data_IF_297440501095
#
_entry.id   IF_297440501095
#
_cell.length_a   1.000
_cell.length_b   1.000
_cell.length_c   1.000
_cell.angle_alpha   90.00
_cell.angle_beta   90.00
_cell.angle_gamma   90.00
#
_symmetry.space_group_name_H-M   'P 1'
#
loop_
_entity.id
_entity.type
_entity.pdbx_description
1 polymer ?
#
# COMPACT_ATOMS: atom_id res chain seq x y z
N UNK A 1 22.31 0.74 -23.61
CA UNK A 1 21.51 -0.52 -23.47
C UNK A 1 20.88 -0.54 -22.06
N UNK A 2 19.77 -0.36 -21.43
CA UNK A 2 19.60 -0.84 -20.09
C UNK A 2 18.69 -2.52 -20.12
N UNK A 3 19.77 -2.91 -19.26
CA UNK A 3 18.88 -4.48 -18.35
C UNK A 3 18.84 -5.34 -19.54
N UNK A 4 20.00 -5.91 -19.44
CA UNK A 4 19.89 -7.74 -19.40
C UNK A 4 18.27 -8.65 -19.32
N UNK A 5 17.07 -8.61 -20.43
CA UNK A 5 16.23 -9.24 -20.91
C UNK A 5 16.54 -10.14 -21.54
N UNK A 6 16.98 -11.10 -21.49
CA UNK A 6 17.53 -12.55 -22.22
C UNK A 6 16.07 -12.79 -23.13
N UNK A 7 16.90 -12.51 -24.30
CA UNK A 7 15.39 -13.18 -25.53
C UNK A 7 14.71 -14.43 -25.64
N UNK A 8 13.64 -13.68 -25.23
CA UNK A 8 12.52 -14.56 -25.31
C UNK A 8 11.33 -13.85 -24.79
N UNK A 9 10.29 -14.73 -24.63
CA UNK A 9 9.42 -14.51 -23.75
C UNK A 9 9.14 -14.82 -22.33
N UNK A 10 9.17 -13.19 -21.74
CA UNK A 10 8.67 -12.98 -20.52
C UNK A 10 7.37 -13.80 -19.95
N UNK A 11 7.27 -15.03 -19.49
CA UNK A 11 6.53 -15.54 -18.42
C UNK A 11 6.46 -14.30 -17.32
N UNK A 12 5.42 -13.79 -16.98
CA UNK A 12 4.80 -13.24 -15.58
C UNK A 12 3.65 -12.61 -15.57
N UNK A 13 3.36 -12.74 -13.58
CA UNK A 13 1.76 -12.18 -13.34
C UNK A 13 1.78 -10.67 -13.62
N UNK A 14 0.89 -10.04 -14.32
CA UNK A 14 0.49 -8.37 -13.71
C UNK A 14 -0.21 -8.53 -12.42
N UNK A 15 0.77 -7.99 -11.54
CA UNK A 15 0.21 -7.78 -9.62
C UNK A 15 -0.58 -6.72 -9.68
N UNK A 16 -0.20 -5.18 -10.26
CA UNK A 16 -0.68 -3.74 -9.97
C UNK A 16 -0.57 -3.20 -11.81
N UNK A 17 -1.43 -2.19 -11.66
CA UNK A 17 -1.15 -1.54 -12.98
C UNK A 17 -2.53 -0.36 -12.67
N UNK A 18 -1.46 0.62 -12.85
CA UNK A 18 -1.41 2.36 -12.84
C UNK A 18 -1.12 2.84 -14.09
N UNK A 19 -2.33 3.97 -14.36
CA UNK A 19 -2.34 4.80 -15.09
C UNK A 19 -2.48 5.98 -14.50
N UNK A 20 -1.08 6.76 -14.71
CA UNK A 20 -1.24 8.16 -14.37
C UNK A 20 -1.34 9.18 -15.97
N UNK A 21 -2.63 10.27 -15.23
CA UNK A 21 -2.68 11.22 -16.38
C UNK A 21 -2.11 12.52 -15.77
N UNK A 22 -0.91 13.39 -15.92
CA UNK A 22 -0.93 14.56 -15.55
C UNK A 22 -1.30 16.12 -16.82
N UNK A 23 -1.29 17.06 -16.49
CA UNK A 23 -1.73 17.87 -17.43
C UNK A 23 -0.63 17.88 -18.74
N UNK A 24 0.62 17.11 -19.37
CA UNK A 24 1.50 16.96 -20.04
C UNK A 24 1.54 15.46 -20.33
N UNK A 25 1.69 14.86 -19.91
CA UNK A 25 2.10 13.35 -19.82
C UNK A 25 1.50 12.26 -19.09
N UNK A 26 1.10 11.27 -19.83
CA UNK A 26 0.42 9.87 -19.54
C UNK A 26 1.62 8.96 -18.97
N UNK A 27 1.58 8.54 -17.93
CA UNK A 27 2.44 7.13 -17.66
C UNK A 27 1.38 6.05 -17.14
N UNK A 28 2.29 4.74 -17.88
CA UNK A 28 1.42 3.48 -17.30
C UNK A 28 2.51 3.01 -16.66
N UNK A 29 2.26 2.51 -15.38
CA UNK A 29 3.33 1.90 -14.38
C UNK A 29 2.62 0.38 -14.49
N UNK A 30 3.31 -0.62 -14.28
CA UNK A 30 3.21 -2.28 -14.64
C UNK A 30 3.66 -2.71 -13.62
N UNK A 31 3.08 -3.48 -12.23
CA UNK A 31 4.03 -4.29 -11.80
C UNK A 31 3.75 -5.78 -11.74
N UNK A 32 4.80 -6.42 -12.33
CA UNK A 32 5.22 -7.94 -12.68
C UNK A 32 5.87 -8.69 -11.89
N UNK A 33 5.05 -9.85 -11.08
CA UNK A 33 6.09 -10.85 -10.71
C UNK A 33 6.31 -11.93 -10.96
N UNK A 34 7.78 -12.30 -11.46
CA UNK A 34 7.85 -13.90 -11.75
C UNK A 34 7.63 -15.23 -11.14
N UNK A 35 8.19 -16.10 -12.16
CA UNK A 35 8.14 -17.49 -11.41
C UNK A 35 8.91 -17.50 -9.97
N UNK A 36 10.36 -16.98 -9.73
CA UNK A 36 11.21 -16.93 -8.46
C UNK A 36 10.21 -16.06 -7.43
N UNK A 37 9.48 -15.02 -7.96
CA UNK A 37 9.00 -14.20 -7.13
C UNK A 37 9.67 -12.63 -6.95
N UNK A 38 10.57 -12.79 -8.37
CA UNK A 38 11.25 -11.27 -8.26
C UNK A 38 9.99 -10.39 -8.96
N UNK A 39 10.04 -8.71 -8.19
CA UNK A 39 9.01 -8.02 -8.84
C UNK A 39 10.19 -6.68 -10.22
N UNK A 40 9.55 -6.69 -11.37
CA UNK A 40 9.71 -6.29 -12.08
C UNK A 40 8.90 -4.72 -12.25
N UNK A 41 9.38 -3.56 -12.47
CA UNK A 41 8.61 -2.44 -11.91
C UNK A 41 8.76 -1.87 -14.00
N UNK A 42 7.86 -2.04 -14.55
CA UNK A 42 7.72 -1.21 -16.26
C UNK A 42 7.20 0.09 -16.00
N UNK A 43 7.58 0.98 -16.33
CA UNK A 43 7.10 2.65 -16.52
C UNK A 43 7.31 2.86 -18.12
N UNK A 44 5.85 2.95 -18.40
CA UNK A 44 5.63 3.65 -20.20
C UNK A 44 5.14 4.49 -19.99
N UNK A 45 6.03 6.18 -20.34
CA UNK A 45 6.26 7.04 -20.71
C UNK A 45 5.27 7.55 -22.14
N UNK A 46 4.20 8.31 -21.80
CA UNK A 46 3.91 9.10 -23.31
C UNK A 46 2.65 8.24 -23.41
N UNK A 47 1.55 8.95 -23.99
CA UNK A 47 0.12 8.79 -24.11
C UNK A 47 0.21 7.58 -25.56
N UNK A 48 0.70 7.99 -26.54
CA UNK A 48 0.76 6.55 -27.43
C UNK A 48 1.85 5.15 -27.19
N UNK A 49 2.15 5.30 -26.26
CA UNK A 49 3.15 4.14 -25.55
C UNK A 49 2.42 3.39 -24.47
N UNK A 50 1.50 4.43 -23.58
CA UNK A 50 0.55 4.07 -22.65
C UNK A 50 -0.76 3.56 -22.75
N UNK A 51 -1.62 3.77 -24.35
CA UNK A 51 -2.52 3.52 -24.63
C UNK A 51 -2.00 2.14 -25.87
N UNK A 52 -1.00 2.07 -26.30
CA UNK A 52 -0.70 0.70 -26.95
C UNK A 52 -0.06 -0.38 -26.00
N UNK A 53 -0.02 -0.22 -24.81
CA UNK A 53 0.29 -1.09 -23.75
C UNK A 53 -1.09 -1.21 -22.67
N UNK A 54 -1.52 -0.72 -22.52
CA UNK A 54 -2.88 -0.99 -21.43
C UNK A 54 -3.12 -1.83 -21.46
N UNK A 55 -3.74 -1.98 -23.17
CA UNK A 55 -4.78 -3.37 -23.08
C UNK A 55 -4.09 -4.83 -23.36
N UNK A 56 -2.75 -4.88 -23.53
CA UNK A 56 -1.85 -5.95 -23.46
C UNK A 56 -1.69 -6.89 -21.96
N UNK A 57 -1.28 -5.58 -21.01
CA UNK A 57 -1.51 -5.99 -19.58
C UNK A 57 -2.78 -6.24 -19.06
N UNK A 58 -3.62 -7.14 -18.99
CA UNK A 58 -4.58 -7.73 -18.03
C UNK A 58 -4.03 -7.86 -16.71
N UNK A 59 -4.24 -6.84 -15.52
CA UNK A 59 -3.98 -7.39 -14.23
C UNK A 59 -5.33 -9.13 -14.25
N UNK A 60 -4.64 -9.98 -14.67
CA UNK A 60 -5.52 -11.57 -14.70
C UNK A 60 -5.38 -11.81 -13.52
N UNK A 61 -6.61 -11.92 -12.94
CA UNK A 61 -7.10 -12.89 -11.54
C UNK A 61 -6.69 -14.31 -12.72
N UNK A 62 -5.47 -14.48 -13.16
CA UNK A 62 -5.26 -15.64 -13.67
C UNK A 62 -6.14 -17.46 -13.44
N UNK A 63 -6.92 -17.41 -14.40
CA UNK A 63 -8.15 -18.84 -14.39
C UNK A 63 -7.44 -19.91 -14.82
N UNK A 64 -5.73 -19.87 -14.88
CA UNK A 64 -4.93 -21.03 -14.63
C UNK A 64 -4.51 -21.19 -13.40
N UNK A 65 -3.76 -22.20 -12.97
CA UNK A 65 -3.50 -22.58 -12.00
C UNK A 65 -2.55 -21.62 -11.40
N UNK A 66 -2.79 -21.65 -10.17
CA UNK A 66 -2.40 -19.88 -9.62
C UNK A 66 -0.65 -20.33 -8.88
N UNK A 67 -0.88 -21.45 -9.16
CA UNK A 67 0.73 -22.45 -8.08
C UNK A 67 1.71 -22.41 -9.08
N UNK A 68 1.98 -21.60 -10.59
CA UNK A 68 3.36 -21.38 -11.21
C UNK A 68 3.60 -19.82 -11.02
N UNK A 69 3.09 -19.22 -10.51
CA UNK A 69 3.34 -17.37 -9.62
C UNK A 69 3.23 -17.29 -8.43
N UNK A 70 4.33 -16.81 -7.60
CA UNK A 70 4.04 -16.74 -6.16
C UNK A 70 3.12 -15.51 -5.97
N UNK A 71 2.38 -15.05 -4.63
CA UNK A 71 1.76 -14.13 -4.29
C UNK A 71 2.93 -12.87 -4.31
N UNK A 72 2.51 -11.40 -4.01
CA UNK A 72 3.20 -10.41 -4.42
C UNK A 72 3.64 -10.51 -3.05
N UNK A 73 5.45 -10.51 -2.97
CA UNK A 73 6.22 -10.55 -1.94
C UNK A 73 5.56 -9.23 -0.60
N UNK A 74 5.27 -9.29 0.17
CA UNK A 74 5.42 -8.21 1.08
C UNK A 74 5.88 -7.99 1.94
N UNK A 75 7.45 -6.73 2.43
CA UNK A 75 8.53 -7.28 3.12
C UNK A 75 8.17 -5.98 4.11
N UNK A 76 6.51 -6.61 5.01
CA UNK A 76 6.25 -5.52 5.86
C UNK A 76 7.47 -5.04 6.60
N UNK A 77 7.40 -4.02 7.25
CA UNK A 77 8.45 -3.61 8.24
C UNK A 77 7.27 -3.13 9.45
N UNK A 78 7.49 -3.33 10.40
CA UNK A 78 6.71 -2.86 11.29
C UNK A 78 6.56 -1.33 11.53
N UNK A 79 5.73 -0.25 12.29
CA UNK A 79 5.49 0.94 12.73
C UNK A 79 6.67 1.23 13.68
N UNK A 80 7.34 0.34 14.36
CA UNK A 80 8.67 0.86 15.06
C UNK A 80 9.98 0.97 14.69
N UNK A 81 10.09 0.13 13.27
CA UNK A 81 10.90 0.49 12.56
C UNK A 81 11.01 1.59 11.88
N UNK A 82 10.11 2.28 11.56
CA UNK A 82 9.95 3.52 10.30
C UNK A 82 10.64 4.95 10.72
N UNK A 83 11.19 4.58 12.14
CA UNK A 83 12.47 5.79 12.74
C UNK A 83 13.43 6.08 11.95
N UNK A 84 14.03 4.51 11.65
CA UNK A 84 15.22 4.85 11.15
C UNK A 84 15.30 4.49 9.58
N UNK A 85 14.12 4.38 8.76
CA UNK A 85 14.21 5.07 7.57
C UNK A 85 14.30 6.24 6.47
N UNK A 86 15.19 6.05 5.56
CA UNK A 86 15.67 7.57 5.25
C UNK A 86 14.35 7.96 4.49
N UNK A 87 14.03 9.16 4.04
CA UNK A 87 13.51 10.13 3.41
C UNK A 87 13.74 9.68 2.43
N UNK A 88 12.82 9.88 1.16
CA UNK A 88 12.26 9.20 0.09
C UNK A 88 12.58 7.54 -0.28
N UNK A 89 12.92 6.79 0.98
CA UNK A 89 12.64 5.31 1.23
C UNK A 89 11.41 4.62 0.74
N UNK A 90 10.94 4.15 -0.47
CA UNK A 90 10.13 2.86 -0.32
C UNK A 90 10.26 2.06 0.50
N UNK A 91 9.27 1.56 0.83
CA UNK A 91 8.92 0.55 1.92
C UNK A 91 7.56 -0.06 2.25
N UNK A 92 7.17 -0.89 2.55
CA UNK A 92 5.89 -2.21 2.78
C UNK A 92 5.91 -1.73 4.21
N UNK A 93 4.78 -1.61 5.02
CA UNK A 93 4.22 -0.75 5.92
C UNK A 93 3.11 -2.30 6.65
N UNK A 94 2.76 -2.68 7.76
CA UNK A 94 1.27 -3.11 8.24
C UNK A 94 1.14 -2.89 9.20
N UNK A 95 -0.08 -2.71 10.26
CA UNK A 95 -0.66 -2.10 11.22
C UNK A 95 -1.80 -2.48 11.46
N UNK A 96 -2.25 -1.63 12.17
CA UNK A 96 -3.70 -1.97 13.14
C UNK A 96 -4.61 -0.49 12.66
N UNK A 97 -5.50 -0.45 11.94
CA UNK A 97 -6.19 0.72 11.20
C UNK A 97 -6.76 1.23 12.46
N UNK A 98 -6.08 2.61 12.58
CA UNK A 98 -6.45 3.36 14.18
C UNK A 98 -6.86 4.82 13.40
N UNK A 99 -8.31 5.30 13.80
CA UNK A 99 -8.29 6.77 13.58
C UNK A 99 -7.94 7.55 12.03
N UNK A 100 -9.39 7.67 11.22
CA UNK A 100 -9.51 8.18 10.14
C UNK A 100 -9.39 9.78 10.30
N UNK A 101 -8.82 10.51 9.85
CA UNK A 101 -8.97 11.97 9.74
C UNK A 101 -9.42 12.22 7.99
N UNK A 102 -10.78 13.60 8.19
CA UNK A 102 -10.78 13.97 7.06
C UNK A 102 -10.25 15.39 6.98
N UNK A 103 -9.91 15.67 6.02
CA UNK A 103 -9.22 17.52 5.71
C UNK A 103 -9.36 17.75 4.65
N UNK A 104 -10.16 19.43 4.72
CA UNK A 104 -10.71 19.89 3.64
C UNK A 104 -9.96 21.25 3.45
N UNK A 105 -9.02 21.22 2.30
CA UNK A 105 -8.47 22.44 1.87
C UNK A 105 -9.01 22.96 0.99
N UNK A 106 -9.38 24.58 1.19
CA UNK A 106 -10.11 25.37 0.07
C UNK A 106 -9.00 25.87 -0.78
N UNK A 107 -9.10 25.28 -1.97
CA UNK A 107 -8.27 26.36 -2.91
C UNK A 107 -9.32 27.02 -4.16
N UNK A 108 -8.65 28.06 -4.53
CA UNK A 108 -9.20 29.30 -5.00
C UNK A 108 -10.52 28.87 -6.56
N UNK A 109 -10.16 27.61 -6.81
CA UNK A 109 -11.62 27.10 -7.65
C UNK A 109 -12.04 25.59 -7.71
N UNK A 110 -11.70 24.89 -6.18
CA UNK A 110 -12.33 24.19 -5.67
C UNK A 110 -12.15 23.02 -4.03
N UNK A 111 -12.39 22.21 -3.51
CA UNK A 111 -12.09 21.93 -2.29
C UNK A 111 -11.43 20.89 -2.55
N UNK A 112 -10.03 20.77 -1.76
CA UNK A 112 -8.91 19.53 -2.25
C UNK A 112 -9.44 18.59 -0.50
N UNK A 113 -10.04 17.35 -0.73
CA UNK A 113 -9.68 16.38 0.54
C UNK A 113 -8.82 16.05 0.75
N UNK A 114 -8.54 15.70 1.28
CA UNK A 114 -6.74 15.23 1.86
C UNK A 114 -7.35 14.23 3.23
N UNK A 115 -7.13 12.92 2.93
CA UNK A 115 -7.08 12.18 3.99
C UNK A 115 -6.14 11.47 4.96
N UNK A 116 -5.94 11.28 6.33
CA UNK A 116 -5.08 10.57 6.94
C UNK A 116 -5.73 9.35 7.51
N UNK A 117 -5.04 7.93 7.78
CA UNK A 117 -5.33 7.52 8.94
C UNK A 117 -4.05 7.02 9.71
N UNK A 118 -4.27 6.62 11.00
CA UNK A 118 -3.12 5.94 12.02
C UNK A 118 -2.86 4.09 11.68
N UNK A 119 -1.85 3.86 11.56
CA UNK A 119 -1.61 2.32 11.91
C UNK A 119 -0.45 2.32 13.31
N UNK A 120 -1.15 1.63 13.87
CA UNK A 120 -0.39 1.23 15.16
C UNK A 120 0.31 -0.27 15.01
N UNK A 121 1.27 -0.41 15.41
CA UNK A 121 1.89 -2.22 15.52
C UNK A 121 1.98 -2.51 17.39
N UNK A 122 2.01 -3.50 17.00
CA UNK A 122 1.85 -4.47 18.64
C UNK A 122 2.77 -4.04 19.53
N UNK A 123 3.51 -2.74 19.51
CA UNK A 123 4.15 -1.89 20.81
C UNK A 123 3.06 -0.75 20.67
N UNK A 124 1.85 -0.52 20.87
CA UNK A 124 1.38 0.87 20.64
C UNK A 124 1.47 1.95 19.51
N UNK A 125 3.15 1.80 18.84
CA UNK A 125 3.74 2.97 18.21
C UNK A 125 2.50 3.30 16.94
N UNK A 126 2.49 4.68 16.70
CA UNK A 126 1.62 5.11 15.74
C UNK A 126 2.49 5.60 14.91
N UNK A 127 2.25 5.66 13.31
CA UNK A 127 2.36 6.15 12.27
C UNK A 127 1.21 6.62 11.76
N UNK A 128 0.84 8.08 11.37
CA UNK A 128 0.20 8.63 10.14
C UNK A 128 0.57 8.82 9.01
N UNK A 129 -0.58 8.51 8.08
CA UNK A 129 -0.24 7.39 6.49
C UNK A 129 -1.17 8.55 5.82
N UNK A 130 -0.53 9.49 5.24
CA UNK A 130 -1.47 10.50 4.33
C UNK A 130 -1.67 9.97 2.88
N UNK A 131 -3.05 9.78 2.10
CA UNK A 131 -3.49 9.19 1.55
C UNK A 131 -3.66 10.48 0.41
N UNK A 132 -3.02 10.43 -0.92
CA UNK A 132 -3.06 11.43 -1.98
C UNK A 132 -3.51 11.62 -2.95
N UNK A 133 -4.33 9.89 -3.42
CA UNK A 133 -4.56 9.65 -4.72
C UNK A 133 -5.43 7.98 -4.25
N UNK A 134 -5.07 7.49 -3.05
CA UNK A 134 -5.77 6.35 -2.93
C UNK A 134 -7.03 6.40 -1.96
N UNK A 135 -7.46 7.58 -2.40
CA UNK A 135 -8.71 8.37 -1.21
C UNK A 135 -10.33 7.16 -2.08
N UNK A 136 -10.16 7.15 -2.78
CA UNK A 136 -11.47 6.47 -3.58
C UNK A 136 -11.44 4.94 -3.06
N UNK A 137 -10.34 4.34 -2.71
CA UNK A 137 -10.68 2.96 -2.15
C UNK A 137 -11.07 2.84 -0.11
N UNK A 138 -10.10 3.89 0.40
CA UNK A 138 -10.92 3.79 1.15
C UNK A 138 -11.78 4.74 2.19
N UNK A 139 -12.20 5.23 1.08
CA UNK A 139 -13.89 5.94 1.29
C UNK A 139 -15.06 4.55 1.30
N UNK A 140 -14.91 3.63 0.26
CA UNK A 140 -15.94 2.23 0.01
C UNK A 140 -15.45 0.99 0.99
N UNK A 141 -14.31 1.09 1.46
CA UNK A 141 -14.14 0.07 2.30
C UNK A 141 -14.46 -0.05 3.93
N UNK A 142 -15.26 -0.99 4.31
CA UNK A 142 -15.51 -0.86 5.64
C UNK A 142 -14.18 -1.52 6.51
N UNK A 143 -14.04 -0.19 6.89
CA UNK A 143 -12.72 0.05 7.98
C UNK A 143 -13.37 0.04 9.53
N UNK A 144 -12.72 -1.05 9.98
CA UNK A 144 -13.69 -0.58 11.43
C UNK A 144 -12.07 -0.81 12.32
N UNK A 145 -11.95 0.15 13.27
CA UNK A 145 -10.97 0.49 13.88
C UNK A 145 -10.65 -0.15 15.38
N UNK A 146 -9.42 -0.58 15.27
CA UNK A 146 -8.66 -1.61 16.33
C UNK A 146 -9.18 -2.77 15.63
N UNK A 147 -10.04 -3.08 14.92
CA UNK A 147 -10.47 -4.47 14.30
C UNK A 147 -9.19 -4.93 12.61
N UNK A 148 -9.48 -3.69 11.89
CA UNK A 148 -9.31 -3.66 10.67
C UNK A 148 -7.59 -4.06 10.57
N UNK A 149 -6.98 -5.12 9.95
CA UNK A 149 -5.08 -4.60 9.61
C UNK A 149 -4.96 -4.47 8.34
N UNK A 150 -4.31 -3.60 7.52
CA UNK A 150 -4.09 -3.06 6.79
C UNK A 150 -2.81 -2.86 6.61
N UNK A 151 -2.49 -3.46 5.35
CA UNK A 151 -0.64 -3.63 4.81
C UNK A 151 -0.69 -3.01 3.90
N UNK A 152 -0.18 -2.28 3.66
CA UNK A 152 0.19 -1.09 2.04
C UNK A 152 1.94 -1.17 2.32
N UNK A 153 1.73 -1.38 0.71
CA UNK A 153 3.48 -2.27 -0.33
C UNK A 153 3.77 -0.84 -0.92
N UNK A 154 4.55 -0.17 -1.03
CA UNK A 154 5.29 1.08 -1.62
C UNK A 154 4.95 1.91 -1.10
N UNK A 155 4.38 2.51 0.22
CA UNK A 155 4.52 4.04 0.66
C UNK A 155 6.18 4.70 0.88
N UNK A 156 5.59 5.85 1.14
CA UNK A 156 6.88 6.84 0.89
C UNK A 156 7.45 7.73 2.10
N UNK A 157 8.27 7.85 2.67
CA UNK A 157 8.44 8.93 3.72
C UNK A 157 8.95 10.11 2.60
N UNK A 158 8.45 11.24 2.95
CA UNK A 158 8.31 12.59 2.79
C UNK A 158 8.14 13.31 3.25
N UNK A 159 9.08 14.58 3.01
CA UNK A 159 9.67 15.65 4.29
C UNK A 159 8.64 16.46 3.89
N UNK A 160 7.44 17.10 5.17
CA UNK A 160 6.52 18.09 4.79
C UNK A 160 6.60 19.16 6.19
N UNK A 161 7.67 20.16 5.89
CA UNK A 161 8.09 21.27 6.47
C UNK A 161 9.71 20.53 7.57
N UNK A 162 8.69 20.61 8.71
CA UNK A 162 9.74 19.72 10.06
C UNK A 162 9.66 18.28 9.73
N UNK A 163 8.69 17.70 9.60
CA UNK A 163 7.99 16.44 9.63
C UNK A 163 7.77 15.97 8.70
N UNK A 164 8.87 14.61 8.96
CA UNK A 164 8.69 13.15 8.22
C UNK A 164 6.94 12.51 8.06
N UNK A 165 6.40 12.60 7.09
CA UNK A 165 5.26 11.86 7.00
C UNK A 165 5.06 10.36 6.33
N UNK A 166 4.37 9.50 6.05
CA UNK A 166 4.64 8.35 5.50
C UNK A 166 3.08 8.94 4.70
N UNK A 167 3.30 8.89 3.42
CA UNK A 167 2.46 9.01 2.33
C UNK A 167 2.33 7.45 1.38
N UNK A 168 0.38 7.52 0.75
CA UNK A 168 0.43 6.47 -0.25
C UNK A 168 1.01 7.03 -1.12
N UNK A 169 1.30 7.35 -2.61
CA UNK A 169 0.87 7.42 -4.06
C UNK A 169 0.02 6.53 -4.80
N UNK A 170 -0.18 6.75 -6.16
CA UNK A 170 -1.20 6.16 -6.97
C UNK A 170 -1.07 4.52 -7.27
N UNK A 171 0.69 4.51 -7.04
CA UNK A 171 1.37 2.90 -7.10
C UNK A 171 1.41 1.95 -6.14
N UNK A 172 0.88 2.63 -4.80
CA UNK A 172 0.75 2.48 -3.59
C UNK A 172 -0.36 1.13 -3.51
N UNK A 173 -0.16 -0.44 -2.82
CA UNK A 173 -0.97 -1.35 -2.87
C UNK A 173 -0.89 -1.48 -1.56
N UNK A 174 -2.86 -1.80 -1.50
CA UNK A 174 -3.61 -1.99 0.17
C UNK A 174 -4.42 -3.09 0.19
N UNK A 175 -3.11 -4.23 1.13
CA UNK A 175 -3.90 -5.23 1.60
C UNK A 175 -5.29 -4.84 2.65
N UNK A 176 -6.09 -5.55 3.26
CA UNK A 176 -6.92 -6.13 4.00
C UNK A 176 -6.98 -7.11 4.39
N UNK A 177 -6.38 -7.11 5.90
CA UNK A 177 -6.53 -8.05 6.69
C UNK A 177 -5.76 -9.25 6.04
N UNK A 178 -4.33 -8.64 5.80
CA UNK A 178 -3.68 -9.90 4.72
C UNK A 178 -3.22 -11.05 5.45
N UNK A 179 -2.88 -12.41 5.00
CA UNK A 179 -2.55 -13.42 5.57
C UNK A 179 -1.47 -13.67 5.47
N UNK A 180 -0.79 -13.28 6.39
CA UNK A 180 0.86 -13.48 6.51
C UNK A 180 0.82 -13.35 8.06
N UNK A 181 2.27 -13.72 8.69
CA UNK A 181 2.80 -13.89 10.29
C UNK A 181 2.40 -12.47 10.85
N UNK A 182 2.68 -11.49 10.48
CA UNK A 182 2.84 -10.29 10.92
C UNK A 182 0.91 -9.94 11.40
N UNK A 183 0.18 -10.18 10.46
CA UNK A 183 -1.18 -9.84 10.75
C UNK A 183 -1.66 -10.81 11.58
N UNK A 184 -0.92 -12.14 11.72
CA UNK A 184 -1.30 -13.29 12.93
C UNK A 184 -1.50 -12.34 14.44
N UNK A 185 -0.31 -12.23 14.23
CA UNK A 185 0.74 -11.67 15.51
C UNK A 185 0.18 -9.84 16.14
N UNK A 186 -0.21 -9.28 14.92
CA UNK A 186 -1.24 -8.17 15.43
C UNK A 186 -2.41 -9.09 16.11
N UNK A 187 -3.26 -10.07 15.37
CA UNK A 187 -4.33 -10.21 15.95
C UNK A 187 -4.08 -10.71 17.17
N UNK A 188 -3.28 -11.63 17.53
CA UNK A 188 -3.16 -11.82 18.95
C UNK A 188 -2.79 -10.70 20.03
N UNK A 189 -2.03 -9.78 19.71
CA UNK A 189 -1.99 -8.30 20.32
C UNK A 189 -3.46 -8.04 20.91
N UNK A 190 -4.37 -7.78 19.59
CA UNK A 190 -5.60 -7.22 19.69
C UNK A 190 -6.75 -8.18 20.32
N UNK A 191 -6.59 -8.71 20.94
CA UNK A 191 -6.95 -9.92 21.68
C UNK A 191 -6.79 -10.54 23.31
N UNK A 192 -5.13 -10.06 23.08
CA UNK A 192 -4.32 -9.73 24.77
C UNK A 192 -5.16 -8.78 25.35
N UNK A 193 -5.39 -7.13 24.58
CA UNK A 193 -5.61 -5.64 25.31
C UNK A 193 -7.26 -6.14 25.48
N UNK A 194 -7.78 -7.09 24.74
CA UNK A 194 -9.84 -7.00 25.12
C UNK A 194 -9.65 -7.56 26.55
N UNK A 195 -9.01 -9.30 27.42
CA UNK A 195 -8.57 -9.53 27.99
C UNK A 195 -8.75 -9.00 29.09
N UNK A 196 -7.34 -8.04 29.54
CA UNK A 196 -6.92 -6.96 30.27
C UNK A 196 -8.00 -6.01 30.57
N UNK A 197 -9.11 -5.45 29.67
CA UNK A 197 -9.92 -4.81 29.84
C UNK A 197 -10.95 -5.18 30.53
N UNK A 198 -11.91 -6.39 30.63
CA UNK A 198 -12.84 -7.40 31.09
C UNK A 198 -12.76 -7.51 32.63
N UNK A 199 -10.97 -7.74 32.88
CA UNK A 199 -10.96 -7.79 34.31
C UNK A 199 -10.81 -6.43 35.46
N UNK A 200 -10.77 -5.31 35.11
CA UNK A 200 -10.81 -4.71 35.69
C UNK A 200 -12.23 -3.97 35.64
N UNK A 201 -13.85 -4.39 35.24
CA UNK A 201 -14.25 -3.56 35.41
C UNK A 201 -15.36 -4.86 36.39
N UNK A 202 -15.28 -6.06 36.83
CA UNK A 202 -15.86 -7.04 37.48
C UNK A 202 -15.27 -6.65 38.73
N UNK A 203 -14.55 -6.06 39.12
CA UNK A 203 -14.30 -5.42 40.61
C UNK A 203 -14.57 -3.77 41.24
N UNK A 204 -15.20 -3.39 40.56
CA UNK A 204 -16.07 -2.26 41.09
C UNK A 204 -17.49 -2.02 41.34
#
# INVERSE_FOLDING_TARGET
MPMGFQDGPFKSRVTHKVIFVSHSNTCLIINLVDENGDEVRLNFWGKDKADKYVDKFEVSMVQGNNEEFPDIPFKYESVSSSNNIKERTIFDVIGIYYNKQKKIIPLQTYNKEEFTFNLLDEKGKKIEIGCTTVEQFLRNLPLVEMETIIGLKGVRLVRKGEKLECVTFADTIIEINPKCQQSEDLQKWMAADEEEGQETEEKN
#
